data_IF_690773327348
#
_entry.id   IF_690773327348
#
_cell.length_a   1.000
_cell.length_b   1.000
_cell.length_c   1.000
_cell.angle_alpha   90.00
_cell.angle_beta   90.00
_cell.angle_gamma   90.00
#
_symmetry.space_group_name_H-M   'P 1'
#
loop_
_entity.id
_entity.type
_entity.pdbx_description
1 polymer ?
#
# COMPACT_ATOMS: atom_id res chain seq x y z
N UNK A 1 9.50 -19.72 11.67
CA UNK A 1 9.63 -19.11 10.25
C UNK A 1 8.37 -18.97 9.42
N UNK A 2 8.06 -17.90 9.49
CA UNK A 2 6.87 -17.56 8.92
C UNK A 2 7.42 -16.20 7.68
N UNK A 3 7.21 -16.76 6.76
CA UNK A 3 7.58 -16.21 4.97
C UNK A 3 6.02 -15.99 5.27
N UNK A 4 5.20 -14.63 5.50
CA UNK A 4 4.03 -13.76 4.74
C UNK A 4 4.34 -13.60 3.88
N UNK A 5 4.73 -14.41 2.43
CA UNK A 5 4.31 -13.72 1.01
C UNK A 5 3.07 -12.37 0.93
N UNK A 6 3.42 -11.35 0.90
CA UNK A 6 2.22 -10.75 0.17
C UNK A 6 1.29 -11.71 -0.99
N UNK A 7 0.40 -12.26 -0.81
CA UNK A 7 -0.13 -12.59 -2.15
C UNK A 7 -0.28 -11.82 -2.69
N UNK A 8 -0.04 -11.40 -4.16
CA UNK A 8 -0.45 -10.33 -5.31
C UNK A 8 -1.83 -10.69 -5.91
N UNK A 9 -2.78 -9.58 -4.95
CA UNK A 9 -3.78 -9.87 -5.08
C UNK A 9 -4.66 -8.46 -5.99
N UNK A 10 -3.77 -7.95 -6.41
CA UNK A 10 -3.97 -6.87 -7.40
C UNK A 10 -5.03 -5.55 -6.11
N UNK A 11 -5.61 -6.43 -5.76
CA UNK A 11 -6.62 -5.44 -4.77
C UNK A 11 -6.08 -3.39 -4.79
N UNK A 12 -5.34 -3.33 -4.06
CA UNK A 12 -4.87 -1.76 -3.80
C UNK A 12 -4.54 -0.98 -5.50
N UNK A 13 -4.52 -1.74 -6.38
CA UNK A 13 -4.15 -1.22 -7.68
C UNK A 13 -5.68 -1.04 -7.97
N UNK A 14 -6.63 -2.23 -8.19
CA UNK A 14 -8.02 -1.86 -8.67
C UNK A 14 -8.59 -0.97 -7.76
N UNK A 15 -8.53 -0.64 -6.67
CA UNK A 15 -9.05 0.23 -5.87
C UNK A 15 -8.83 1.64 -5.21
N UNK A 16 -7.38 1.85 -5.78
CA UNK A 16 -6.40 2.92 -6.05
C UNK A 16 -5.70 3.12 -6.92
N UNK A 17 -5.81 2.95 -8.15
CA UNK A 17 -5.00 2.81 -9.24
C UNK A 17 -3.81 4.28 -9.52
N UNK A 18 -4.61 5.06 -8.82
CA UNK A 18 -3.98 6.72 -8.77
C UNK A 18 -2.87 6.86 -8.37
N UNK A 19 -3.24 5.92 -7.05
CA UNK A 19 -1.56 5.65 -6.23
C UNK A 19 -0.92 4.09 -6.30
N UNK A 20 -1.73 3.20 -6.74
CA UNK A 20 -0.64 2.05 -7.13
C UNK A 20 -0.50 1.71 -8.06
N UNK A 21 0.44 1.14 -8.89
CA UNK A 21 0.73 0.08 -9.79
C UNK A 21 1.30 -1.05 -9.56
N UNK A 22 0.97 -2.06 -10.71
CA UNK A 22 1.55 -3.46 -10.62
C UNK A 22 3.09 -3.39 -10.92
N UNK A 23 3.90 -3.39 -10.50
CA UNK A 23 5.41 -3.78 -10.93
C UNK A 23 5.99 -5.05 -11.87
N UNK A 24 6.83 -5.60 -12.48
CA UNK A 24 7.22 -5.88 -12.95
C UNK A 24 7.89 -7.36 -12.11
N UNK A 25 8.48 -7.04 -10.81
CA UNK A 25 8.55 -7.95 -10.10
C UNK A 25 7.28 -9.10 -8.99
N UNK A 26 6.51 -8.66 -9.37
CA UNK A 26 4.73 -9.22 -9.71
C UNK A 26 4.03 -8.35 -7.80
N UNK A 27 4.76 -7.16 -7.58
CA UNK A 27 3.71 -7.01 -6.56
C UNK A 27 3.63 -5.38 -7.00
N UNK A 28 2.27 -5.17 -6.04
CA UNK A 28 2.15 -3.29 -5.78
C UNK A 28 2.99 -2.36 -5.60
N UNK A 29 3.15 -1.45 -6.18
CA UNK A 29 4.45 -0.49 -6.25
C UNK A 29 3.49 0.69 -5.74
N UNK A 30 3.94 1.82 -4.74
CA UNK A 30 3.19 3.26 -4.48
C UNK A 30 3.92 3.92 -5.56
N UNK A 31 3.00 4.70 -6.60
CA UNK A 31 3.73 5.55 -7.44
C UNK A 31 3.94 6.79 -6.51
N UNK A 32 4.69 7.33 -6.81
CA UNK A 32 5.67 8.72 -6.42
C UNK A 32 6.46 8.71 -5.27
N UNK A 33 6.16 7.64 -4.56
CA UNK A 33 6.93 6.85 -3.38
C UNK A 33 8.33 7.38 -2.96
N UNK A 34 8.58 7.48 -1.62
CA UNK A 34 10.44 7.26 -1.31
C UNK A 34 10.27 6.11 -0.78
N UNK A 35 11.72 5.76 -0.76
CA UNK A 35 12.00 4.52 -0.15
C UNK A 35 12.51 4.59 1.21
N UNK A 36 11.77 3.73 1.98
CA UNK A 36 11.64 4.12 3.72
C UNK A 36 12.69 2.95 4.00
N UNK A 37 13.75 2.39 3.86
CA UNK A 37 14.37 1.54 4.19
C UNK A 37 13.47 -0.06 3.14
N UNK A 38 12.77 -0.67 4.27
CA UNK A 38 12.26 -2.20 2.92
C UNK A 38 11.13 -1.58 3.03
N UNK A 39 10.25 -0.13 2.79
CA UNK A 39 8.85 0.17 3.11
C UNK A 39 8.74 1.32 1.84
N UNK A 40 7.58 1.84 1.16
CA UNK A 40 7.54 2.46 0.39
C UNK A 40 6.55 3.69 1.32
N UNK A 41 6.65 5.09 1.04
CA UNK A 41 6.03 5.83 1.72
C UNK A 41 5.76 7.11 0.82
N UNK A 42 4.87 7.57 0.86
CA UNK A 42 4.23 8.85 0.11
C UNK A 42 3.27 9.65 1.07
N UNK A 43 3.59 11.14 1.41
CA UNK A 43 2.47 12.12 1.52
C UNK A 43 1.32 12.16 0.46
N UNK A 44 0.09 11.98 1.02
CA UNK A 44 -0.82 12.53 0.46
C UNK A 44 -1.78 13.27 0.90
N UNK A 45 -2.62 13.76 -0.14
CA UNK A 45 -3.49 15.60 0.80
C UNK A 45 -4.58 14.09 1.14
N UNK A 46 -5.15 13.55 0.25
CA UNK A 46 -6.36 12.43 0.23
C UNK A 46 -5.53 11.07 0.40
N UNK A 47 -6.37 10.42 1.67
CA UNK A 47 -5.80 9.04 1.89
C UNK A 47 -7.07 8.39 2.00
N UNK A 48 -7.94 8.80 0.91
CA UNK A 48 -10.01 7.89 1.55
C UNK A 48 -9.70 6.91 0.22
N UNK A 49 -8.81 6.84 -0.10
CA UNK A 49 -8.85 5.56 -1.29
C UNK A 49 -7.83 4.77 -0.80
N UNK A 50 -6.97 5.07 0.03
CA UNK A 50 -5.64 4.11 0.57
C UNK A 50 -5.69 3.72 2.03
N UNK A 51 -6.99 4.41 2.25
CA UNK A 51 -8.08 3.55 3.46
C UNK A 51 -8.64 2.67 2.97
N UNK A 52 -9.40 2.36 1.61
CA UNK A 52 -10.22 1.33 1.00
C UNK A 52 -8.71 0.46 0.58
N UNK A 53 -8.33 0.64 0.40
CA UNK A 53 -7.44 -0.11 -0.22
C UNK A 53 -6.27 -1.29 1.41
N UNK A 54 -6.14 -0.49 2.23
CA UNK A 54 -5.70 -1.03 2.99
C UNK A 54 -6.56 -1.64 3.79
N UNK A 55 -8.32 -1.93 3.98
CA UNK A 55 -8.77 -2.30 4.62
C UNK A 55 -8.98 -3.91 3.64
N UNK A 56 -9.24 -3.74 2.24
CA UNK A 56 -8.80 -4.88 0.97
C UNK A 56 -7.75 -5.02 0.88
N UNK A 57 -6.85 -5.31 1.96
CA UNK A 57 -5.75 -5.76 1.52
C UNK A 57 -5.69 -6.94 2.60
N UNK A 58 -5.87 -8.17 1.76
CA UNK A 58 -5.88 -9.78 2.57
C UNK A 58 -4.65 -9.92 3.12
N UNK A 59 -3.24 -9.28 2.53
CA UNK A 59 -1.79 -9.40 3.09
C UNK A 59 -1.60 -8.41 4.69
N UNK A 60 -2.45 -7.60 4.62
CA UNK A 60 -2.23 -6.31 5.39
C UNK A 60 -1.02 -5.48 5.41
N UNK A 61 -0.35 -5.75 4.09
CA UNK A 61 0.66 -4.95 3.88
C UNK A 61 0.85 -3.38 3.85
N UNK A 62 -0.17 -2.75 3.80
CA UNK A 62 -0.64 -1.10 3.52
C UNK A 62 -0.81 -0.96 5.18
N UNK A 63 -0.29 0.74 5.40
CA UNK A 63 -0.60 1.15 6.91
C UNK A 63 -0.82 2.52 6.40
N UNK A 64 -1.86 3.04 7.02
CA UNK A 64 -1.89 4.35 6.60
C UNK A 64 -2.08 5.45 7.92
N UNK A 65 -1.30 6.33 7.67
CA UNK A 65 -1.06 7.49 8.99
C UNK A 65 -1.66 8.69 8.79
N UNK A 66 -2.14 9.51 9.91
CA UNK A 66 -2.75 11.04 9.85
C UNK A 66 -2.19 11.28 11.14
N UNK A 67 -1.50 12.55 11.13
CA UNK A 67 -0.77 13.15 11.97
C UNK A 67 -0.12 12.27 12.82
N UNK A 68 0.83 11.59 12.02
CA UNK A 68 1.83 10.39 12.89
C UNK A 68 0.88 9.54 13.55
N UNK A 69 0.07 9.29 13.48
CA UNK A 69 -0.38 7.56 14.36
C UNK A 69 -1.58 7.19 12.86
N UNK A 70 -1.01 5.75 13.32
CA UNK A 70 -1.49 4.87 12.82
C UNK A 70 -3.22 4.60 12.38
N UNK A 71 -3.31 4.13 11.66
CA UNK A 71 -5.18 4.59 11.91
C UNK A 71 -5.45 3.18 11.26
N UNK A 72 -4.56 2.47 9.91
CA UNK A 72 -4.83 1.00 9.33
C UNK A 72 -3.42 0.35 9.76
#
# INVERSE_FOLDING_TARGET
MEIERPISCESCVNICPEFWEMAPDGFSHLKGSKKAGKNEEREVDDMSCNIDAAENCPATCIHVYENGRKII
#
